data_IF_309277242063
#
_entry.id   IF_309277242063
#
_cell.length_a   1.000
_cell.length_b   1.000
_cell.length_c   1.000
_cell.angle_alpha   90.00
_cell.angle_beta   90.00
_cell.angle_gamma   90.00
#
_symmetry.space_group_name_H-M   'P 1'
#
loop_
_entity.id
_entity.type
_entity.pdbx_description
1 polymer ?
#
# COMPACT_ATOMS: atom_id res chain seq x y z
N UNK A 1 -18.31 5.59 -19.26
CA UNK A 1 -18.18 6.28 -18.41
C UNK A 1 -17.17 5.10 -17.33
N UNK A 2 -15.74 5.05 -17.16
CA UNK A 2 -14.95 4.33 -16.21
C UNK A 2 -15.73 4.80 -14.82
N UNK A 3 -15.75 3.84 -13.97
CA UNK A 3 -16.08 3.93 -12.75
C UNK A 3 -14.95 4.37 -12.19
N UNK A 4 -14.94 5.62 -11.62
CA UNK A 4 -13.96 6.56 -10.58
C UNK A 4 -13.96 5.37 -9.24
N UNK A 5 -14.46 4.69 -9.32
CA UNK A 5 -14.61 4.11 -7.80
C UNK A 5 -13.49 3.52 -7.46
N UNK A 6 -12.94 4.06 -5.64
CA UNK A 6 -11.72 3.62 -5.61
C UNK A 6 -11.50 2.42 -4.85
N UNK A 7 -10.38 1.75 -5.37
CA UNK A 7 -10.41 0.56 -5.11
C UNK A 7 -10.12 0.03 -3.67
N UNK A 8 -10.80 -0.94 -2.72
CA UNK A 8 -10.66 -1.22 -1.34
C UNK A 8 -9.66 -2.43 -1.33
N UNK A 9 -8.73 -2.47 -1.06
CA UNK A 9 -7.90 -4.04 -0.35
C UNK A 9 -8.07 -4.38 0.89
N UNK A 10 -7.55 -5.68 0.93
CA UNK A 10 -7.28 -6.32 2.31
C UNK A 10 -6.73 -7.15 2.13
N UNK A 11 -5.83 -7.33 3.37
CA UNK A 11 -4.62 -8.98 3.55
C UNK A 11 -4.97 -9.52 4.75
N UNK A 12 -4.36 -11.04 4.63
CA UNK A 12 -4.38 -11.55 5.99
C UNK A 12 -2.85 -11.52 6.76
N UNK A 13 -3.04 -12.27 7.52
CA UNK A 13 -1.65 -12.66 7.51
C UNK A 13 -0.65 -13.18 7.01
N UNK A 14 -1.28 -14.01 5.96
CA UNK A 14 -0.24 -14.69 4.97
C UNK A 14 0.12 -13.83 3.79
N UNK A 15 -0.26 -12.35 3.56
CA UNK A 15 0.03 -11.44 2.96
C UNK A 15 0.35 -10.16 3.59
N UNK A 16 0.78 -9.71 4.70
CA UNK A 16 1.31 -8.69 5.67
C UNK A 16 2.17 -7.80 4.59
N UNK A 17 3.43 -8.73 4.19
CA UNK A 17 4.11 -7.98 3.33
C UNK A 17 3.93 -7.27 1.76
N UNK A 18 2.95 -7.98 1.07
CA UNK A 18 1.81 -7.45 0.23
C UNK A 18 1.19 -6.32 0.39
N UNK A 19 0.61 -6.22 1.41
CA UNK A 19 -0.60 -5.59 1.78
C UNK A 19 0.03 -4.09 2.13
N UNK A 20 1.64 -4.11 2.96
CA UNK A 20 2.43 -3.23 2.86
C UNK A 20 2.94 -2.02 1.86
N UNK A 21 3.29 -3.19 1.10
CA UNK A 21 3.67 -2.35 -0.23
C UNK A 21 2.66 -2.02 -1.09
N UNK A 22 1.01 -2.44 -1.52
CA UNK A 22 -0.11 -1.90 -1.86
C UNK A 22 -0.44 -0.29 -1.10
N UNK A 23 -0.08 -0.81 0.15
CA UNK A 23 -0.17 0.84 0.73
C UNK A 23 0.86 2.09 0.34
N UNK A 24 2.19 1.70 0.33
CA UNK A 24 3.18 2.05 -0.78
C UNK A 24 2.74 2.62 -1.59
N UNK A 25 2.19 1.94 -2.84
CA UNK A 25 1.62 1.94 -3.89
C UNK A 25 0.91 3.01 -4.11
N UNK A 26 -0.33 3.59 -3.20
CA UNK A 26 -1.10 4.28 -3.02
C UNK A 26 -2.72 3.33 -2.86
N UNK A 27 -2.77 2.71 -2.65
CA UNK A 27 -3.91 1.41 -2.48
C UNK A 27 -4.34 1.70 -1.05
N UNK A 28 -5.88 2.11 -0.66
CA UNK A 28 -6.78 2.09 0.77
C UNK A 28 -6.66 -0.24 1.03
N UNK A 29 -5.66 -0.34 1.90
CA UNK A 29 -5.29 -1.18 2.04
C UNK A 29 -5.05 -1.91 4.02
N UNK A 30 -6.63 -2.58 4.40
CA UNK A 30 -6.48 -3.09 5.52
C UNK A 30 -6.00 -4.39 5.39
N UNK A 31 -4.92 -4.23 6.84
CA UNK A 31 -4.18 -5.50 7.26
C UNK A 31 -4.78 -6.23 8.47
N UNK A 32 -5.31 -7.51 8.28
CA UNK A 32 -6.03 -7.89 9.69
C UNK A 32 -6.01 -9.49 10.03
N UNK A 33 -5.69 -9.69 10.86
CA UNK A 33 -4.99 -10.93 11.15
C UNK A 33 -6.03 -11.87 11.60
N UNK A 34 -7.30 -11.43 12.39
CA UNK A 34 -8.85 -11.94 12.78
C UNK A 34 -9.99 -12.01 12.19
N UNK A 35 -10.25 -13.69 11.84
CA UNK A 35 -11.51 -13.42 10.48
C UNK A 35 -12.61 -12.84 11.43
N UNK A 36 -12.85 -12.79 12.49
CA UNK A 36 -14.22 -11.72 12.95
C UNK A 36 -13.89 -10.63 12.71
N UNK A 37 -12.73 -10.04 12.68
CA UNK A 37 -12.64 -8.58 12.19
C UNK A 37 -12.36 -8.38 10.68
N UNK A 38 -12.28 -8.99 9.71
CA UNK A 38 -11.77 -9.01 8.97
C UNK A 38 -13.24 -9.48 8.42
N UNK A 39 -14.58 -10.57 8.31
CA UNK A 39 -15.79 -10.57 8.10
C UNK A 39 -16.41 -9.19 8.50
N UNK A 40 -16.10 -8.45 9.39
CA UNK A 40 -16.67 -6.79 9.94
C UNK A 40 -15.77 -5.50 8.85
N UNK A 41 -14.94 -5.83 8.55
CA UNK A 41 -13.90 -4.85 7.72
C UNK A 41 -14.16 -5.09 6.21
N UNK A 42 -14.45 -6.18 5.75
CA UNK A 42 -14.19 -6.54 4.47
C UNK A 42 -15.13 -5.99 3.48
N UNK A 43 -16.63 -5.38 4.04
CA UNK A 43 -17.70 -4.52 3.11
C UNK A 43 -16.86 -4.68 1.68
N UNK A 44 -16.82 -3.76 0.64
CA UNK A 44 -16.31 -3.63 -0.62
C UNK A 44 -15.22 -3.91 -0.79
N UNK A 45 -14.14 -4.40 -0.18
CA UNK A 45 -12.97 -4.68 0.08
C UNK A 45 -12.65 -6.37 -1.03
N UNK A 46 -11.70 -6.25 -1.42
CA UNK A 46 -11.33 -7.51 -2.00
C UNK A 46 -10.22 -7.94 -0.96
N UNK A 47 -10.62 -9.13 -0.85
CA UNK A 47 -9.17 -10.32 0.07
C UNK A 47 -8.49 -10.13 -0.35
N UNK A 48 -7.14 -10.43 -0.49
CA UNK A 48 -5.56 -11.09 -0.98
C UNK A 48 -5.59 -11.85 -0.04
N UNK A 49 -5.16 -12.99 -0.06
CA UNK A 49 -4.67 -14.28 0.82
C UNK A 49 -4.35 -15.48 0.00
N UNK A 50 -3.18 -15.88 0.98
CA UNK A 50 -2.47 -17.50 0.46
C UNK A 50 -3.75 -18.39 0.89
N UNK A 51 -4.64 -18.70 1.90
CA UNK A 51 -5.01 -19.43 2.39
C UNK A 51 -6.37 -19.45 1.71
N UNK A 52 -6.40 -20.32 1.08
CA UNK A 52 -7.68 -21.03 0.16
C UNK A 52 -8.81 -21.38 0.57
N UNK A 53 -8.73 -21.80 2.28
CA UNK A 53 -10.16 -22.01 3.02
C UNK A 53 -10.84 -20.83 3.36
N UNK A 54 -10.48 -19.68 2.62
CA UNK A 54 -11.34 -18.37 2.90
C UNK A 54 -12.09 -17.99 2.14
N UNK A 55 -12.34 -19.04 0.60
CA UNK A 55 -12.83 -18.44 -0.68
C UNK A 55 -14.11 -18.71 -0.46
N UNK A 56 -14.37 -19.87 0.71
CA UNK A 56 -15.96 -20.28 1.01
C UNK A 56 -16.16 -19.05 1.69
N UNK A 57 -15.59 -18.56 2.65
CA UNK A 57 -16.39 -17.19 3.52
C UNK A 57 -16.31 -16.05 2.55
N UNK A 58 -15.54 -15.87 1.82
CA UNK A 58 -15.19 -14.35 1.27
C UNK A 58 -15.97 -14.40 -0.18
N UNK A 59 -15.81 -15.44 -1.04
CA UNK A 59 -16.75 -15.73 -2.08
C UNK A 59 -16.02 -15.01 -2.87
N UNK A 60 -16.82 -14.20 -4.09
CA UNK A 60 -16.25 -13.10 -4.95
C UNK A 60 -15.23 -12.17 -4.78
N UNK A 61 -15.43 -11.67 -3.44
CA UNK A 61 -14.35 -10.88 -3.08
C UNK A 61 -13.17 -11.62 -2.39
N UNK A 62 -12.34 -12.34 -2.82
CA UNK A 62 -11.48 -13.10 -2.16
C UNK A 62 -10.64 -13.37 -3.66
N UNK A 63 -8.78 -12.94 -3.87
CA UNK A 63 -8.24 -13.28 -4.66
C UNK A 63 -7.21 -14.45 -4.12
N UNK A 64 -7.17 -15.26 -4.23
CA UNK A 64 -6.73 -16.40 -3.79
C UNK A 64 -4.73 -16.23 -4.84
N UNK A 65 -3.59 -16.09 -4.06
CA UNK A 65 -2.68 -16.02 -4.43
C UNK A 65 -2.11 -17.35 -4.23
N UNK A 66 -1.37 -17.81 -6.16
CA UNK A 66 -0.65 -19.21 -5.87
C UNK A 66 0.32 -18.77 -5.00
N UNK A 67 0.80 -20.16 -4.88
CA UNK A 67 2.45 -20.19 -4.61
C UNK A 67 3.45 -19.61 -5.02
N UNK A 68 4.26 -18.51 -5.16
CA UNK A 68 5.00 -17.70 -5.91
C UNK A 68 5.79 -16.59 -5.27
N UNK A 69 7.16 -16.23 -5.72
CA UNK A 69 7.83 -15.02 -5.34
C UNK A 69 7.24 -13.74 -4.69
N UNK A 70 7.41 -13.03 -4.02
CA UNK A 70 6.75 -11.97 -3.80
C UNK A 70 6.67 -10.75 -4.64
N UNK A 71 7.79 -10.94 -5.55
CA UNK A 71 7.47 -9.70 -6.72
C UNK A 71 6.69 -10.94 -7.81
N UNK A 72 6.76 -11.82 -7.81
CA UNK A 72 5.40 -12.29 -9.06
C UNK A 72 4.55 -12.36 -8.70
N UNK A 73 4.15 -12.33 -7.12
CA UNK A 73 2.94 -12.03 -6.51
C UNK A 73 2.86 -11.13 -6.74
N UNK A 74 3.17 -9.85 -6.31
CA UNK A 74 2.71 -8.27 -6.42
C UNK A 74 2.52 -7.87 -8.33
N UNK A 75 3.72 -8.87 -9.27
CA UNK A 75 2.46 -8.63 -10.76
C UNK A 75 1.41 -9.34 -10.68
N UNK A 76 0.90 -10.37 -9.89
CA UNK A 76 -0.03 -10.85 -10.08
C UNK A 76 -1.47 -10.12 -10.00
N UNK A 77 -1.16 -9.17 -8.10
CA UNK A 77 -2.11 -8.63 -8.18
C UNK A 77 -2.57 -7.56 -8.94
N UNK A 78 -1.60 -7.01 -8.87
CA UNK A 78 -1.61 -5.51 -10.11
C UNK A 78 -2.33 -6.09 -11.28
N UNK A 79 -2.06 -6.88 -12.22
CA UNK A 79 -2.11 -7.47 -13.27
C UNK A 79 -3.95 -7.83 -13.22
N UNK A 80 -4.12 -8.99 -12.47
CA UNK A 80 -4.97 -9.01 -11.89
C UNK A 80 -6.43 -8.71 -11.51
N UNK A 81 -5.91 -6.99 -10.76
CA UNK A 81 -6.94 -6.71 -10.38
C UNK A 81 -6.88 -4.96 -11.19
N UNK A 82 -6.14 -5.04 -12.35
CA UNK A 82 -6.32 -3.66 -13.45
C UNK A 82 -6.12 -2.39 -12.75
N UNK A 83 -4.67 -3.05 -11.99
CA UNK A 83 -4.44 -1.37 -10.51
C UNK A 83 -2.88 -0.57 -11.36
N UNK A 84 -2.41 -1.25 -12.69
CA UNK A 84 -1.21 -0.19 -13.39
C UNK A 84 -1.94 0.94 -13.44
N UNK A 85 -3.19 1.34 -13.61
CA UNK A 85 -3.05 2.58 -14.20
C UNK A 85 -3.66 3.51 -12.93
N UNK A 86 -3.25 2.94 -11.66
CA UNK A 86 -4.01 3.56 -10.41
C UNK A 86 -3.22 3.79 -9.15
N UNK A 87 -2.22 3.36 -9.56
CA UNK A 87 -0.89 3.90 -8.73
C UNK A 87 -0.25 4.86 -8.39
N UNK A 88 -0.32 5.48 -7.19
CA UNK A 88 -0.14 6.81 -6.73
C UNK A 88 0.99 6.35 -5.64
N UNK A 89 2.23 6.57 -5.81
CA UNK A 89 3.49 6.12 -4.92
C UNK A 89 3.35 6.79 -3.73
N UNK A 90 3.53 6.31 -2.77
CA UNK A 90 3.90 7.16 -1.23
C UNK A 90 2.63 8.50 -0.82
N UNK A 91 1.43 8.22 -0.92
CA UNK A 91 0.58 9.05 -1.00
C UNK A 91 -0.70 8.14 0.41
N UNK A 92 -0.10 7.62 0.50
CA UNK A 92 -0.68 6.31 2.06
C UNK A 92 0.50 5.67 3.13
N UNK A 93 -0.19 6.55 4.69
CA UNK A 93 1.07 5.68 5.36
C UNK A 93 0.73 3.83 5.41
N UNK A 94 2.28 3.46 5.11
CA UNK A 94 2.27 2.21 4.80
C UNK A 94 2.21 1.44 7.04
N UNK A 95 2.20 2.30 7.64
CA UNK A 95 1.75 1.51 9.13
C UNK A 95 0.42 1.93 9.06
N UNK A 96 -0.22 3.16 8.78
CA UNK A 96 -1.69 2.88 9.19
C UNK A 96 -2.45 3.24 8.32
N UNK A 97 -2.33 3.46 6.94
CA UNK A 97 -3.00 3.40 5.78
C UNK A 97 -4.22 4.35 5.66
N UNK A 98 -3.53 5.65 6.53
CA UNK A 98 -4.22 6.51 6.03
C UNK A 98 -3.39 7.50 4.65
N UNK A 99 -4.10 8.54 4.22
CA UNK A 99 -3.64 9.27 3.35
C UNK A 99 -2.87 10.29 4.11
N UNK A 100 -1.62 9.85 3.58
CA UNK A 100 -0.72 11.69 4.00
C UNK A 100 -0.88 12.68 3.50
N UNK A 101 -1.04 13.84 4.53
CA UNK A 101 -0.88 15.35 3.86
C UNK A 101 0.41 16.15 3.91
N UNK A 102 0.05 16.80 3.33
CA UNK A 102 1.33 17.61 3.13
C UNK A 102 1.80 18.26 4.19
N UNK A 103 3.28 18.72 4.46
CA UNK A 103 3.49 19.45 5.74
C UNK A 103 5.21 20.42 5.24
N UNK A 104 4.85 21.79 6.62
CA UNK A 104 5.78 22.49 5.71
C UNK A 104 7.15 22.53 6.44
N UNK A 105 7.89 23.07 5.41
CA UNK A 105 9.41 22.69 6.11
C UNK A 105 10.12 23.06 7.56
N UNK A 106 9.30 24.25 7.77
CA UNK A 106 9.53 24.95 9.06
C UNK A 106 8.84 23.80 10.24
N UNK A 107 7.62 23.05 9.97
CA UNK A 107 7.19 22.80 11.03
C UNK A 107 7.80 20.87 11.14
N UNK A 108 8.95 20.63 9.83
CA UNK A 108 9.39 19.34 10.46
C UNK A 108 11.10 19.60 10.96
N UNK A 109 11.02 20.83 11.12
CA UNK A 109 12.39 20.63 12.01
C UNK A 109 12.76 20.30 13.08
N UNK A 110 13.61 19.84 13.51
CA UNK A 110 14.15 18.71 14.63
C UNK A 110 13.38 17.42 14.84
N UNK A 111 12.37 17.00 13.63
CA UNK A 111 11.71 16.13 13.51
C UNK A 111 11.97 15.18 12.78
N UNK A 112 12.98 15.31 12.06
CA UNK A 112 14.34 15.06 10.46
C UNK A 112 15.21 15.17 10.98
N UNK A 113 16.42 14.22 10.77
CA UNK A 113 17.67 14.33 10.42
C UNK A 113 17.93 15.03 10.10
N UNK A 114 19.11 16.19 10.05
CA UNK A 114 19.38 17.52 10.13
C UNK A 114 19.74 17.86 8.26
N UNK A 115 20.64 16.48 7.89
CA UNK A 115 20.84 16.44 6.51
C UNK A 115 19.52 16.44 5.36
N UNK A 116 18.50 15.46 6.54
CA UNK A 116 17.30 15.81 5.56
C UNK A 116 16.61 17.39 5.39
N UNK A 117 16.56 18.00 6.55
CA UNK A 117 16.07 19.09 6.86
C UNK A 117 16.65 20.19 5.55
N UNK A 118 18.09 19.89 5.75
CA UNK A 118 18.61 20.69 4.48
C UNK A 118 18.74 20.38 3.43
N UNK A 119 18.68 19.02 3.04
CA UNK A 119 18.87 18.72 1.31
C UNK A 119 17.41 18.44 0.83
N UNK A 120 16.22 18.71 1.26
CA UNK A 120 14.74 18.49 1.02
C UNK A 120 13.82 19.32 1.32
N UNK A 121 13.06 19.56 0.69
CA UNK A 121 11.89 20.68 0.54
C UNK A 121 10.36 20.56 0.46
N UNK A 122 10.25 19.11 0.39
CA UNK A 122 8.77 18.67 0.19
C UNK A 122 8.88 17.27 1.65
N UNK A 123 7.84 17.39 2.16
CA UNK A 123 7.81 16.91 3.62
C UNK A 123 5.94 16.53 3.47
N UNK A 124 5.76 15.16 3.57
CA UNK A 124 4.31 14.86 4.06
C UNK A 124 4.23 14.09 5.38
N UNK A 125 3.24 13.92 5.60
CA UNK A 125 3.16 13.70 7.36
C UNK A 125 1.61 12.77 7.24
N UNK A 126 1.85 11.53 8.54
CA UNK A 126 0.73 10.71 8.07
C UNK A 126 -0.20 11.66 9.48
N UNK A 127 -1.39 12.30 9.15
CA UNK A 127 -1.86 12.98 10.10
C UNK A 127 -2.64 11.42 11.69
N UNK A 128 -2.60 10.21 11.53
CA UNK A 128 -2.40 9.38 12.31
C UNK A 128 -0.95 9.22 13.67
N UNK A 129 -0.15 8.79 12.73
CA UNK A 129 0.84 8.12 13.72
C UNK A 129 1.84 9.36 13.48
N UNK A 130 1.71 10.02 12.88
CA UNK A 130 2.84 11.33 12.75
C UNK A 130 4.54 10.74 12.03
N UNK A 131 4.11 9.99 11.46
CA UNK A 131 5.35 9.55 10.40
C UNK A 131 5.24 10.93 9.06
N UNK A 132 6.55 11.00 9.40
CA UNK A 132 7.24 11.83 8.35
C UNK A 132 7.70 11.65 6.64
N UNK A 133 7.31 11.73 6.13
CA UNK A 133 7.81 11.27 4.66
C UNK A 133 8.60 12.42 3.68
N UNK A 134 9.53 11.92 2.83
CA UNK A 134 10.24 12.21 1.91
C UNK A 134 10.99 11.76 1.41
N UNK A 135 10.76 12.26 -0.13
CA UNK A 135 11.83 11.58 -1.07
C UNK A 135 13.24 11.41 -1.28
N UNK A 136 13.66 10.38 0.05
CA UNK A 136 15.09 10.19 0.11
C UNK A 136 15.56 8.68 -0.70
N UNK A 137 16.58 8.41 -0.07
CA UNK A 137 16.85 6.99 -1.00
C UNK A 137 16.07 5.81 -1.12
N UNK A 138 15.29 5.85 0.49
CA UNK A 138 14.61 4.58 0.46
C UNK A 138 13.12 4.72 -0.66
N UNK A 139 12.96 6.03 -0.94
CA UNK A 139 11.65 6.53 -1.92
C UNK A 139 12.30 6.26 -3.34
N UNK A 140 13.26 6.29 -3.50
CA UNK A 140 14.02 6.21 -5.29
C UNK A 140 14.37 4.44 -5.65
N UNK A 141 14.79 4.05 -4.05
CA UNK A 141 15.09 2.28 -4.48
C UNK A 141 13.07 1.63 -4.76
N UNK A 142 12.28 1.95 -4.36
CA UNK A 142 10.98 1.66 -4.04
C UNK A 142 10.62 2.00 -6.22
N UNK A 143 10.61 3.24 -6.42
CA UNK A 143 10.27 4.00 -7.44
C UNK A 143 11.11 2.45 -8.32
N UNK A 144 12.34 2.42 -8.61
CA UNK A 144 13.26 1.36 -8.93
C UNK A 144 12.56 -0.10 -9.22
N UNK A 145 12.47 -0.25 -7.88
CA UNK A 145 11.89 -1.62 -7.45
C UNK A 145 10.49 -1.58 -8.59
N UNK A 146 9.37 -0.76 -8.59
CA UNK A 146 8.50 -0.71 -9.07
C UNK A 146 8.75 -1.02 -10.92
N UNK A 147 9.62 -0.17 -11.20
CA UNK A 147 10.07 -0.07 -12.56
C UNK A 147 11.17 -1.59 -13.16
N UNK A 148 11.55 -2.08 -12.55
CA UNK A 148 12.41 -3.26 -12.71
C UNK A 148 11.56 -4.15 -12.63
N UNK A 149 10.98 -4.45 -11.24
CA UNK A 149 10.36 -5.91 -10.77
C UNK A 149 8.91 -6.08 -11.40
N UNK A 150 8.54 -4.83 -11.56
CA UNK A 150 6.79 -4.69 -11.73
C UNK A 150 6.44 -4.57 -13.01
N UNK A 151 7.76 -3.43 -13.70
CA UNK A 151 7.34 -3.14 -15.11
C UNK A 151 6.53 -2.21 -15.37
N UNK A 152 6.86 -1.56 -14.37
CA UNK A 152 5.70 -0.32 -14.37
C UNK A 152 6.46 0.94 -14.57
N UNK A 153 6.08 2.07 -15.25
CA UNK A 153 6.65 2.98 -15.45
C UNK A 153 5.71 4.42 -14.79
N UNK A 154 6.64 5.08 -13.52
CA UNK A 154 5.85 5.58 -12.76
C UNK A 154 6.27 7.25 -12.75
#
# INVERSE_FOLDING_TARGET
MQDDKEIKLMVDSTCVRHGRWLRLLGFDTEIIKNLNEMKKKIGERILITRNKKLRKIFKDNVLILPEMDFWKAMNFIIKHLSLENKIKPFTRCSLCNEEVIGISKNEVKGKVPHYVYENFNSFHICPKCNKIYWGGSHYERFLEDIKDKIGIKI
#
